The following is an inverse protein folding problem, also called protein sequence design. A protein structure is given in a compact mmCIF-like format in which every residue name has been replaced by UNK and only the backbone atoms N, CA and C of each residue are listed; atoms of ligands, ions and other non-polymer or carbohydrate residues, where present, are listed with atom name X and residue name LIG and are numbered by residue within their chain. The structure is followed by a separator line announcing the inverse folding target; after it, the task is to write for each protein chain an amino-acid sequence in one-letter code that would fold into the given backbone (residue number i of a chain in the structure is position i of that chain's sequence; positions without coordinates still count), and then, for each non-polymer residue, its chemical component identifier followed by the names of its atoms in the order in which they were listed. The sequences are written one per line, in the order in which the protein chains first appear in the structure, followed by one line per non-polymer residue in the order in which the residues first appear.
data_IF_133110621127
#
_entry.id   IF_133110621127
#
_cell.length_a   1.000
_cell.length_b   1.000
_cell.length_c   1.000
_cell.angle_alpha   90.00
_cell.angle_beta   90.00
_cell.angle_gamma   90.00
#
_symmetry.space_group_name_H-M   'P 1'
#
loop_
_entity.id
_entity.type
_entity.pdbx_description
1 polymer ?
#
# COMPACT_ATOMS: atom_id res chain seq x y z
N UNK A 1 42.21 -49.55 15.40
CA UNK A 1 41.58 -48.79 14.54
C UNK A 1 39.94 -48.77 14.29
N UNK A 2 39.79 -49.81 14.35
CA UNK A 2 38.02 -49.72 14.15
C UNK A 2 37.17 -48.87 14.55
N UNK A 3 37.85 -48.64 16.29
CA UNK A 3 36.65 -47.27 17.23
C UNK A 3 37.06 -45.95 17.04
N UNK A 4 38.06 -45.88 16.07
CA UNK A 4 38.48 -44.49 15.34
C UNK A 4 37.54 -43.91 13.89
N UNK A 5 37.34 -45.40 13.68
CA UNK A 5 36.14 -45.07 12.08
C UNK A 5 34.56 -45.00 12.85
N UNK A 6 34.36 -45.38 13.97
CA UNK A 6 33.67 -45.69 14.14
C UNK A 6 32.60 -43.73 15.19
N UNK A 7 33.98 -43.44 15.26
CA UNK A 7 33.58 -41.99 16.17
C UNK A 7 34.13 -41.00 15.10
N UNK A 8 34.61 -40.57 13.87
CA UNK A 8 34.58 -40.54 12.83
C UNK A 8 33.15 -40.04 12.23
N UNK A 9 32.56 -41.01 11.97
CA UNK A 9 31.44 -41.19 11.16
C UNK A 9 30.10 -41.14 11.75
N UNK A 10 30.19 -40.98 13.37
CA UNK A 10 29.09 -40.55 14.33
C UNK A 10 29.20 -38.99 14.37
N UNK A 11 30.62 -38.31 14.62
CA UNK A 11 30.29 -36.78 14.50
C UNK A 11 30.39 -36.18 13.42
N UNK A 12 30.50 -36.91 12.13
CA UNK A 12 30.17 -36.62 10.64
C UNK A 12 28.66 -36.49 10.53
N UNK A 13 27.89 -37.32 10.89
CA UNK A 13 26.18 -37.61 11.19
C UNK A 13 25.62 -36.52 11.74
N UNK A 14 26.49 -36.47 13.29
CA UNK A 14 26.01 -35.17 14.14
C UNK A 14 26.19 -33.76 13.17
N UNK A 15 27.23 -33.88 12.71
CA UNK A 15 27.60 -32.24 12.25
C UNK A 15 26.49 -32.16 10.67
N UNK A 16 26.36 -32.68 9.93
CA UNK A 16 25.29 -33.20 8.76
C UNK A 16 24.11 -33.12 8.86
N UNK A 17 23.83 -33.36 10.49
CA UNK A 17 22.12 -33.68 10.73
C UNK A 17 21.89 -32.27 11.48
N UNK A 18 22.99 -31.60 12.33
CA UNK A 18 22.76 -30.28 13.21
C UNK A 18 22.80 -29.30 11.66
N UNK A 19 23.73 -29.26 11.11
CA UNK A 19 23.66 -28.61 9.76
C UNK A 19 22.71 -28.11 9.03
N UNK A 20 21.83 -29.36 8.46
CA UNK A 20 20.56 -29.59 7.80
C UNK A 20 19.30 -28.96 9.06
N UNK A 21 19.09 -29.67 10.25
CA UNK A 21 18.16 -28.71 10.70
C UNK A 21 18.08 -27.18 11.07
N UNK A 22 19.30 -26.74 11.29
CA UNK A 22 19.91 -25.10 11.36
C UNK A 22 19.15 -24.46 9.81
N UNK A 23 20.33 -25.25 8.84
CA UNK A 23 18.98 -24.67 7.62
C UNK A 23 17.84 -25.03 7.23
N UNK A 24 17.37 -25.95 7.51
CA UNK A 24 15.68 -26.39 7.91
C UNK A 24 14.88 -25.34 8.73
N UNK A 25 15.43 -25.30 10.42
CA UNK A 25 14.62 -23.84 11.05
C UNK A 25 15.09 -22.58 10.33
N UNK A 26 16.28 -21.78 10.34
CA UNK A 26 16.53 -20.67 9.45
C UNK A 26 15.86 -20.63 8.09
N UNK A 27 15.62 -21.55 7.47
CA UNK A 27 13.98 -21.36 5.84
C UNK A 27 13.01 -21.38 6.62
N UNK A 28 12.58 -22.24 7.67
CA UNK A 28 10.95 -21.70 8.11
C UNK A 28 10.76 -20.36 8.52
N UNK A 29 11.85 -19.79 9.55
CA UNK A 29 11.74 -18.59 10.29
C UNK A 29 11.51 -17.95 8.48
N UNK A 30 13.07 -18.05 8.26
CA UNK A 30 12.69 -16.97 6.34
C UNK A 30 11.33 -16.79 6.05
N UNK A 31 11.07 -17.87 6.18
CA UNK A 31 8.88 -18.05 5.37
C UNK A 31 8.06 -17.43 6.34
N UNK A 32 8.34 -17.84 7.24
CA UNK A 32 7.46 -16.91 8.58
C UNK A 32 7.25 -15.23 8.25
N UNK A 33 8.74 -15.07 7.99
CA UNK A 33 9.23 -13.69 8.59
C UNK A 33 8.13 -13.07 7.16
N UNK A 34 8.62 -13.92 5.63
CA UNK A 34 8.52 -13.18 4.23
C UNK A 34 6.45 -13.47 4.13
N UNK A 35 5.99 -14.29 5.30
CA UNK A 35 4.66 -13.78 4.88
C UNK A 35 3.99 -12.74 5.62
N UNK A 36 5.07 -12.62 6.99
CA UNK A 36 4.18 -11.35 7.89
C UNK A 36 4.95 -9.70 7.04
N UNK A 37 5.77 -10.19 5.92
CA UNK A 37 6.21 -8.53 5.46
C UNK A 37 5.15 -8.69 3.81
N UNK A 38 4.58 -9.85 3.36
CA UNK A 38 3.77 -9.96 2.48
C UNK A 38 2.40 -9.20 2.90
N UNK A 39 1.94 -9.87 4.06
CA UNK A 39 0.64 -9.31 4.72
C UNK A 39 0.67 -7.68 5.03
N UNK A 40 2.10 -7.22 5.39
CA UNK A 40 2.30 -6.23 5.61
C UNK A 40 1.72 -5.44 4.50
N UNK A 41 2.54 -5.63 3.20
CA UNK A 41 2.79 -4.99 2.04
C UNK A 41 0.93 -5.07 1.40
N UNK A 42 0.60 -6.20 1.40
CA UNK A 42 -1.18 -6.27 0.72
C UNK A 42 -1.64 -4.55 1.66
N UNK A 43 -1.78 -4.45 3.23
CA UNK A 43 -2.26 -3.40 4.14
C UNK A 43 -1.84 -1.69 3.28
N UNK A 44 -0.41 -1.96 2.28
CA UNK A 44 -0.01 -0.66 2.01
C UNK A 44 -1.07 -0.58 0.29
N UNK A 45 -0.98 -1.88 -0.37
CA UNK A 45 -1.49 -1.85 -1.56
C UNK A 45 -2.90 -1.36 -1.58
N UNK A 46 -3.72 -1.82 -0.23
CA UNK A 46 -5.25 -1.84 -0.31
C UNK A 46 -5.15 0.21 0.17
N UNK A 47 -4.24 0.31 0.72
CA UNK A 47 -4.28 2.16 0.93
C UNK A 47 -4.29 2.82 -0.29
N UNK A 48 -3.39 2.47 -1.17
CA UNK A 48 -2.95 3.21 -2.61
C UNK A 48 -4.15 2.73 -3.39
N UNK A 49 -4.49 1.68 -3.10
CA UNK A 49 -5.63 1.35 -4.25
C UNK A 49 -7.27 2.21 -3.96
N UNK A 50 -7.38 2.60 -2.51
CA UNK A 50 -8.66 3.12 -1.91
C UNK A 50 -8.21 4.49 -2.00
N UNK A 51 -7.08 5.24 -2.47
CA UNK A 51 -6.84 6.73 -2.79
C UNK A 51 -7.46 6.54 -4.12
N UNK A 52 -6.57 5.68 -4.91
CA UNK A 52 -7.11 5.75 -6.38
C UNK A 52 -8.37 5.37 -7.23
N UNK A 53 -9.40 4.66 -6.07
CA UNK A 53 -10.42 4.35 -6.52
C UNK A 53 -11.33 4.94 -5.78
N UNK A 54 -10.50 6.16 -4.99
CA UNK A 54 -11.75 7.38 -4.51
C UNK A 54 -12.06 8.22 -5.76
N UNK A 55 -11.70 8.20 -7.10
CA UNK A 55 -11.59 9.01 -8.45
C UNK A 55 -12.98 8.38 -8.62
N UNK A 56 -13.57 7.31 -8.76
CA UNK A 56 -15.08 6.78 -9.19
C UNK A 56 -16.02 7.10 -8.83
N UNK A 57 -16.39 7.39 -7.38
CA UNK A 57 -17.08 8.35 -6.41
C UNK A 57 -17.63 9.75 -6.24
N UNK A 58 -15.80 10.37 -6.32
CA UNK A 58 -15.61 11.77 -6.89
C UNK A 58 -16.43 11.99 -7.98
N UNK A 59 -15.96 11.39 -8.61
CA UNK A 59 -16.28 11.90 -10.34
C UNK A 59 -17.73 11.86 -10.43
N UNK A 60 -18.63 10.45 -10.50
CA UNK A 60 -19.83 9.94 -10.43
C UNK A 60 -20.32 11.85 -9.18
N UNK A 61 -19.79 11.98 -8.20
CA UNK A 61 -20.91 12.91 -7.53
C UNK A 61 -20.37 14.42 -8.06
N UNK A 62 -19.16 14.53 -9.13
CA UNK A 62 -19.06 15.98 -9.40
C UNK A 62 -20.13 16.05 -10.99
N UNK A 63 -20.58 14.65 -11.86
CA UNK A 63 -21.74 14.68 -12.62
C UNK A 63 -22.71 14.35 -12.58
N UNK A 64 -23.08 14.52 -10.95
CA UNK A 64 -24.74 14.16 -10.49
C UNK A 64 -25.57 15.16 -11.00
N UNK A 65 -26.90 14.79 -11.07
CA UNK A 65 -28.09 15.13 -11.66
C UNK A 65 -28.32 16.14 -10.42
N UNK A 66 -28.94 17.02 -10.29
CA UNK A 66 -29.71 17.36 -8.88
C UNK A 66 -30.82 16.40 -8.03
N UNK A 67 -31.11 15.32 -9.01
CA UNK A 67 -32.10 14.39 -8.53
C UNK A 67 -31.25 13.23 -7.80
N UNK A 68 -29.89 12.81 -8.47
CA UNK A 68 -29.26 11.68 -7.48
C UNK A 68 -28.04 12.29 -7.00
N UNK A 69 -28.27 13.56 -6.19
CA UNK A 69 -26.77 14.43 -5.84
C UNK A 69 -26.79 13.98 -4.35
N UNK A 70 -27.57 13.73 -4.15
CA UNK A 70 -28.04 13.31 -2.51
C UNK A 70 -27.44 11.66 -1.71
N UNK A 71 -27.71 11.31 -2.98
CA UNK A 71 -26.87 9.29 -3.10
C UNK A 71 -25.63 9.33 -3.29
N UNK A 72 -25.52 9.99 -4.40
CA UNK A 72 -23.42 10.02 -4.70
C UNK A 72 -22.90 10.54 -4.17
N UNK A 73 -23.41 11.74 -3.61
CA UNK A 73 -22.44 12.40 -2.25
C UNK A 73 -22.37 11.48 -0.74
N UNK A 74 -23.45 10.69 -0.98
CA UNK A 74 -23.24 9.48 0.37
C UNK A 74 -22.93 8.62 0.21
N UNK A 75 -22.63 7.99 -1.04
CA UNK A 75 -21.56 7.11 -1.76
C UNK A 75 -19.96 7.33 -1.55
N UNK A 76 -19.72 8.87 -2.18
CA UNK A 76 -18.72 9.39 -1.64
C UNK A 76 -17.73 9.42 -0.45
N UNK A 77 -18.75 9.59 0.30
CA UNK A 77 -18.34 9.92 2.06
C UNK A 77 -18.20 8.75 2.29
N UNK A 78 -18.95 7.57 2.35
CA UNK A 78 -18.46 6.16 2.59
C UNK A 78 -17.14 6.09 1.89
N UNK A 79 -16.97 6.19 0.80
CA UNK A 79 -15.41 5.90 0.01
C UNK A 79 -14.76 6.67 0.81
N UNK A 80 -14.81 8.05 1.35
CA UNK A 80 -13.40 8.98 1.67
C UNK A 80 -13.33 7.90 3.04
N UNK A 81 -14.38 8.03 3.99
CA UNK A 81 -13.92 7.24 5.18
C UNK A 81 -13.13 5.69 5.21
N UNK A 82 -13.80 5.02 4.05
CA UNK A 82 -12.81 3.79 4.08
C UNK A 82 -11.04 3.95 3.45
N UNK A 83 -11.13 4.80 2.34
CA UNK A 83 -9.77 5.74 2.37
C UNK A 83 -9.06 6.26 3.77
N UNK A 84 -9.59 6.59 3.83
CA UNK A 84 -9.27 7.47 5.76
C UNK A 84 -8.75 6.00 6.84
N UNK A 85 -9.77 4.84 6.28
CA UNK A 85 -9.41 3.85 7.71
C UNK A 85 -7.84 2.94 6.55
N UNK A 86 -7.96 3.00 5.52
CA UNK A 86 -6.73 1.92 4.84
C UNK A 86 -5.89 2.92 5.35
N UNK A 87 -5.73 4.46 5.07
CA UNK A 87 -4.39 5.04 5.51
C UNK A 87 -3.63 5.49 6.76
N UNK A 88 -4.85 4.99 7.75
CA UNK A 88 -4.07 5.15 8.87
C UNK A 88 -4.00 3.70 9.69
N UNK A 89 -4.58 2.27 8.85
CA UNK A 89 -3.76 1.20 8.78
C UNK A 89 -2.63 0.95 8.46
N UNK A 90 -2.44 2.12 7.43
CA UNK A 90 -0.77 1.81 6.81
C UNK A 90 0.60 2.42 8.18
N UNK A 91 -0.56 3.91 8.56
CA UNK A 91 0.11 4.64 9.70
C UNK A 91 0.52 3.67 10.99
N UNK A 92 -0.40 3.16 11.38
CA UNK A 92 -0.18 1.99 12.37
C UNK A 92 0.59 0.43 11.85
N UNK A 93 0.52 0.34 10.22
CA UNK A 93 1.07 -1.05 10.53
C UNK A 93 2.63 -1.08 10.44
N UNK A 94 2.81 0.44 9.89
CA UNK A 94 4.65 1.05 9.59
C UNK A 94 4.99 1.78 10.17
N UNK A 95 4.82 1.86 11.51
CA UNK A 95 5.12 3.06 12.41
C UNK A 95 6.39 3.23 12.02
N UNK A 96 7.14 2.04 12.78
CA UNK A 96 8.60 2.24 12.90
C UNK A 96 9.56 2.19 11.56
N UNK A 97 8.69 1.39 10.19
CA UNK A 97 9.84 2.11 8.92
C UNK A 97 9.52 3.45 8.48
N UNK A 98 8.12 4.24 8.56
CA UNK A 98 7.71 5.63 8.39
C UNK A 98 8.93 6.40 8.99
N UNK A 99 9.14 6.23 10.58
CA UNK A 99 10.08 6.78 11.01
C UNK A 99 11.59 7.09 10.19
N UNK A 100 11.65 5.83 9.77
CA UNK A 100 13.36 5.19 8.97
C UNK A 100 14.01 6.12 8.33
N UNK A 101 12.94 6.23 7.25
CA UNK A 101 12.99 6.05 5.87
C UNK A 101 12.41 7.71 5.00
N UNK A 102 11.53 8.66 5.72
CA UNK A 102 11.44 9.94 5.45
C UNK A 102 9.82 9.61 5.04
N UNK A 103 9.09 8.01 5.28
CA UNK A 103 7.77 7.77 5.19
C UNK A 103 7.10 8.50 5.64
N UNK A 104 6.72 8.73 6.89
CA UNK A 104 5.97 10.10 8.05
C UNK A 104 5.85 11.24 6.95
N UNK A 105 7.25 11.62 5.88
CA UNK A 105 6.53 13.00 5.52
C UNK A 105 6.10 12.28 4.19
N UNK A 106 6.38 11.14 3.54
CA UNK A 106 5.57 10.86 2.06
C UNK A 106 3.94 10.71 2.52
N UNK A 107 3.81 10.14 3.82
CA UNK A 107 2.47 9.85 4.02
C UNK A 107 1.64 11.15 4.64
N UNK A 108 2.55 12.04 4.94
CA UNK A 108 2.00 13.56 4.94
C UNK A 108 1.85 14.06 3.74
N UNK A 109 2.59 14.26 3.24
CA UNK A 109 2.52 15.03 1.74
C UNK A 109 1.12 14.13 0.79
N UNK A 110 0.86 12.99 0.88
CA UNK A 110 -0.07 12.16 0.82
C UNK A 110 -1.37 12.83 1.06
N UNK A 111 -1.30 12.66 2.65
CA UNK A 111 -2.71 13.27 3.03
C UNK A 111 -2.97 14.83 2.82
N UNK A 112 -2.05 15.42 2.82
CA UNK A 112 -2.25 16.96 2.35
C UNK A 112 -2.71 17.07 0.27
N UNK A 113 -2.20 16.10 0.04
CA UNK A 113 -2.86 16.29 -1.73
C UNK A 113 -3.90 15.59 -1.77
N UNK A 114 -4.61 15.00 -1.26
CA UNK A 114 -5.49 14.72 -0.78
C UNK A 114 -6.55 14.96 -0.59
N UNK A 115 -6.29 15.50 0.72
CA UNK A 115 -7.39 16.82 1.37
C UNK A 115 -7.41 17.84 0.56
N UNK A 116 -6.47 18.45 -0.36
CA UNK A 116 -6.86 19.21 -1.19
C UNK A 116 -7.29 19.22 -2.66
N UNK A 117 -7.01 17.61 -2.90
CA UNK A 117 -8.39 16.89 -4.02
C UNK A 117 -9.44 16.68 -3.49
N UNK A 118 -9.58 16.58 -2.52
CA UNK A 118 -11.02 16.14 -1.80
C UNK A 118 -11.65 17.55 -1.61
N UNK A 119 -11.05 18.99 -1.37
CA UNK A 119 -11.93 20.16 -1.37
C UNK A 119 -12.03 20.83 -2.77
N UNK A 120 -11.08 20.57 -3.68
CA UNK A 120 -11.57 21.01 -5.23
C UNK A 120 -12.81 19.99 -5.73
N UNK A 121 -13.13 19.02 -5.43
CA UNK A 121 -14.48 17.60 -5.53
C UNK A 121 -15.37 18.55 -4.82
N UNK A 122 -15.52 19.10 -3.53
CA UNK A 122 -15.94 19.46 -2.91
C UNK A 122 -16.75 21.01 -2.97
N UNK A 123 -15.76 21.72 -3.82
CA UNK A 123 -16.31 23.57 -4.67
C UNK A 123 -17.22 22.16 -5.67
N UNK A 124 -17.18 21.46 -6.55
CA UNK A 124 -17.43 20.89 -7.62
C UNK A 124 -19.01 20.62 -7.58
N UNK A 125 -19.14 19.80 -6.68
CA UNK A 125 -20.19 19.11 -5.95
C UNK A 125 -21.11 20.19 -5.45
N UNK A 126 -20.74 21.26 -4.82
CA UNK A 126 -21.64 22.26 -4.13
C UNK A 126 -22.04 23.19 -5.42
N UNK A 127 -21.44 23.04 -6.06
CA UNK A 127 -21.99 23.63 -7.45
C UNK A 127 -23.25 23.67 -8.05
N UNK A 128 -24.26 24.09 -8.11
CA UNK A 128 -25.39 23.56 -9.23
C UNK A 128 -25.65 23.15 -10.39
N UNK A 129 -26.07 21.91 -10.87
CA UNK A 129 -25.28 20.98 -12.02
C UNK A 129 -25.23 21.79 -13.20
N UNK A 130 -26.44 23.16 -13.05
CA UNK A 130 -26.17 23.98 -14.52
C UNK A 130 -25.40 25.01 -14.55
N UNK A 131 -24.51 24.99 -13.70
CA UNK A 131 -23.39 26.12 -13.23
C UNK A 131 -22.26 25.74 -13.45
N UNK A 132 -22.33 24.32 -13.19
CA UNK A 132 -20.73 23.36 -12.97
C UNK A 132 -20.16 23.86 -14.49
N UNK A 133 -18.88 24.34 -14.20
CA UNK A 133 -17.75 24.50 -15.39
C UNK A 133 -16.99 23.35 -15.73
N UNK A 134 -16.82 22.96 -17.15
CA UNK A 134 -15.98 21.64 -17.34
C UNK A 134 -14.27 22.12 -16.50
N UNK A 135 -13.94 23.35 -16.50
CA UNK A 135 -12.62 23.54 -15.91
C UNK A 135 -12.39 22.97 -14.34
N UNK A 136 -13.70 23.21 -13.25
CA UNK A 136 -13.81 23.39 -12.11
C UNK A 136 -13.57 21.70 -11.93
N UNK A 137 -14.51 21.10 -12.77
CA UNK A 137 -14.38 19.15 -12.70
C UNK A 137 -12.94 18.66 -13.16
N UNK A 138 -12.42 19.69 -14.02
CA UNK A 138 -10.67 19.23 -14.51
C UNK A 138 -9.78 19.19 -13.61
N UNK A 139 -10.05 20.40 -12.98
CA UNK A 139 -9.05 20.75 -11.69
C UNK A 139 -9.14 19.59 -10.60
N UNK A 140 -10.20 19.35 -10.46
CA UNK A 140 -10.92 18.19 -8.87
C UNK A 140 -10.45 17.04 -9.64
N UNK A 141 -10.24 16.64 -10.81
CA UNK A 141 -10.06 15.28 -11.54
C UNK A 141 -8.51 15.58 -11.08
N UNK A 142 -7.41 16.14 -11.99
CA UNK A 142 -6.50 16.30 -12.05
C UNK A 142 -5.30 16.17 -10.32
N UNK A 143 -6.31 16.43 -9.29
CA UNK A 143 -5.64 17.45 -8.30
C UNK A 143 -6.20 15.60 -7.30
N UNK A 144 -6.64 14.69 -7.91
CA UNK A 144 -7.14 13.43 -7.30
C UNK A 144 -6.40 12.39 -7.88
N UNK A 145 -5.54 12.94 -9.36
CA UNK A 145 -4.87 11.99 -9.72
C UNK A 145 -3.34 12.71 -9.13
N UNK A 146 -3.20 13.45 -8.76
CA UNK A 146 -1.71 14.31 -8.12
C UNK A 146 -2.00 13.56 -6.80
N UNK A 147 -2.82 13.30 -5.86
CA UNK A 147 -3.03 12.27 -4.78
C UNK A 147 -2.66 10.75 -5.05
N UNK A 148 -3.35 9.81 -6.28
CA UNK A 148 -2.96 8.58 -6.00
C UNK A 148 -1.54 8.97 -6.63
N UNK A 149 -0.81 9.49 -7.67
CA UNK A 149 0.73 9.93 -7.54
C UNK A 149 1.10 9.57 -6.65
N UNK A 150 1.47 10.35 -5.32
CA UNK A 150 1.58 10.61 -3.95
C UNK A 150 1.30 9.51 -3.21
N UNK A 151 0.24 8.51 -3.60
CA UNK A 151 0.03 7.08 -2.88
C UNK A 151 0.80 6.17 -3.54
N UNK A 152 1.06 6.06 -4.70
CA UNK A 152 2.33 5.60 -5.15
C UNK A 152 4.02 5.54 -5.04
N UNK A 153 4.29 6.90 -4.88
CA UNK A 153 5.64 7.19 -3.86
C UNK A 153 5.74 6.60 -2.55
N UNK A 154 4.59 6.72 -1.84
CA UNK A 154 4.62 5.79 -0.66
C UNK A 154 4.76 4.48 -0.76
N UNK A 155 4.36 3.77 -1.68
CA UNK A 155 4.51 2.61 -1.49
C UNK A 155 5.68 2.57 -2.29
N UNK A 156 6.38 2.93 -2.95
CA UNK A 156 7.85 2.53 -3.79
C UNK A 156 8.46 2.74 -2.41
N UNK A 157 8.55 3.75 -1.54
CA UNK A 157 9.01 3.96 -0.64
C UNK A 157 9.33 2.96 0.43
N UNK A 158 8.01 2.34 0.78
CA UNK A 158 8.36 1.43 1.80
C UNK A 158 8.29 0.09 1.31
N UNK A 159 8.23 0.19 -0.08
CA UNK A 159 8.07 -1.33 -0.77
C UNK A 159 9.64 -1.50 -1.06
N UNK A 160 10.02 -0.49 -1.72
CA UNK A 160 12.10 -0.67 -1.20
C UNK A 160 12.43 -1.05 -0.04
N UNK A 161 12.16 -0.23 0.67
CA UNK A 161 12.24 -0.77 2.65
C UNK A 161 12.37 -2.46 2.57
N UNK A 162 10.97 -2.89 2.58
CA UNK A 162 10.48 -4.67 2.36
C UNK A 162 11.40 -5.50 1.68
N UNK A 163 11.80 -4.28 0.25
CA UNK A 163 13.07 -6.10 -0.31
C UNK A 163 14.26 -5.47 0.33
N UNK A 164 14.99 -4.62 1.01
CA UNK A 164 15.68 -4.79 1.40
C UNK A 164 15.90 -5.32 2.75
N UNK A 165 14.98 -5.49 3.75
CA UNK A 165 15.13 -6.44 4.88
C UNK A 165 14.88 -7.79 4.44
N UNK A 166 13.63 -8.10 3.15
CA UNK A 166 13.73 -9.70 2.67
C UNK A 166 13.62 -9.45 1.32
N UNK A 167 14.85 -9.92 0.88
CA UNK A 167 15.01 -10.18 -0.61
C UNK A 167 14.55 -10.82 -0.77
N UNK A 168 14.07 -12.13 -0.55
CA UNK A 168 13.11 -13.08 -0.94
C UNK A 168 11.65 -12.59 -1.79
N UNK A 169 10.95 -11.51 -1.36
CA UNK A 169 9.97 -10.78 -1.76
C UNK A 169 9.94 -10.28 -2.66
N UNK A 170 11.64 -9.82 -3.22
CA UNK A 170 11.20 -9.14 -4.19
C UNK A 170 10.47 -8.80 -5.34
N UNK A 171 10.34 -10.00 -5.90
CA UNK A 171 9.79 -10.73 -6.98
C UNK A 171 7.92 -10.42 -6.91
N UNK A 172 7.64 -10.92 -5.77
CA UNK A 172 6.08 -10.53 -5.44
C UNK A 172 5.85 -8.99 -5.43
N UNK A 173 6.69 -8.31 -4.44
CA UNK A 173 6.06 -7.06 -4.56
C UNK A 173 6.77 -6.24 -6.12
N UNK A 174 7.74 -6.53 -6.82
CA UNK A 174 7.71 -5.85 -8.26
C UNK A 174 6.71 -5.87 -8.70
N UNK A 175 6.01 -7.96 -8.75
CA UNK A 175 4.64 -8.02 -9.94
C UNK A 175 3.65 -7.31 -9.17
N UNK A 176 3.14 -6.86 -8.02
CA UNK A 176 2.58 -5.94 -7.28
C UNK A 176 2.24 -4.88 -7.67
N UNK A 177 3.85 -4.00 -7.49
CA UNK A 177 3.80 -3.02 -7.84
C UNK A 177 3.23 -2.26 -9.63
N UNK A 178 3.79 -3.33 -10.38
CA UNK A 178 3.58 -3.44 -12.02
C UNK A 178 2.08 -3.70 -12.15
N UNK A 179 1.24 -4.58 -11.55
CA UNK A 179 0.18 -4.94 -11.38
C UNK A 179 -0.75 -3.34 -10.84
N UNK A 180 -0.53 -2.83 -9.93
CA UNK A 180 -1.06 -1.83 -9.58
C UNK A 180 -0.98 -0.87 -10.53
N UNK A 181 0.73 -0.53 -11.18
CA UNK A 181 0.83 0.44 -12.15
C UNK A 181 0.14 0.35 -13.73
N UNK A 182 -0.20 -0.34 -14.04
CA UNK A 182 -1.24 -0.76 -15.16
C UNK A 182 -2.70 -0.39 -14.38
N UNK A 183 -3.15 -0.38 -13.28
CA UNK A 183 -4.42 -0.09 -12.99
C UNK A 183 -5.03 1.29 -12.96
N UNK A 184 -4.07 2.15 -12.71
CA UNK A 184 -3.77 3.65 -12.64
C UNK A 184 -3.86 4.02 -14.20
#
# INVERSE_FOLDING_TARGET
MQWLGIAAAAIGCILLGGASILGNFADHQRHRQGIAELERFVVLLDAVNAVSAERGPSNSAMGASDAEASELRAALETKRAQTNLALDAVALRFDGDLERNDGVNALTVLRESLAAGRAKVDIAIMTPSENRQALIIGEAIMAMFAAADRAGELRDLIGGHIIEETPQLAGEVFLANSASAVRD
#
